data_IF_189827053780
#
_entry.id   IF_189827053780
#
_cell.length_a   1.000
_cell.length_b   1.000
_cell.length_c   1.000
_cell.angle_alpha   90.00
_cell.angle_beta   90.00
_cell.angle_gamma   90.00
#
_symmetry.space_group_name_H-M   'P 1'
#
loop_
_entity.id
_entity.type
_entity.pdbx_description
1 polymer ?
#
# COMPACT_ATOMS: atom_id res chain seq x y z
N UNK A 1 59.48 -29.72 -5.05
CA UNK A 1 58.96 -29.35 -6.50
C UNK A 1 57.73 -27.89 -5.97
N UNK A 2 57.67 -26.94 -6.52
CA UNK A 2 56.77 -25.75 -5.76
C UNK A 2 55.61 -25.89 -7.05
N UNK A 3 54.42 -25.97 -6.14
CA UNK A 3 53.07 -24.94 -6.82
C UNK A 3 52.50 -24.43 -6.22
N UNK A 4 52.68 -23.07 -5.54
CA UNK A 4 51.71 -22.03 -5.43
C UNK A 4 50.39 -21.96 -6.24
N UNK A 5 49.34 -21.56 -5.38
CA UNK A 5 48.67 -20.09 -5.99
C UNK A 5 47.19 -20.36 -4.41
N UNK A 6 47.44 -19.16 -3.89
CA UNK A 6 46.17 -18.73 -3.66
C UNK A 6 45.07 -19.36 -3.10
N UNK A 7 43.92 -19.66 -2.36
CA UNK A 7 42.97 -19.86 -2.17
C UNK A 7 42.39 -18.05 -2.16
N UNK A 8 41.52 -17.84 -3.54
CA UNK A 8 40.85 -16.59 -2.89
C UNK A 8 39.65 -16.48 -2.11
N UNK A 9 38.75 -16.02 -1.48
CA UNK A 9 37.39 -16.69 -1.29
C UNK A 9 36.53 -15.93 -2.74
N UNK A 10 35.62 -17.04 -3.10
CA UNK A 10 34.65 -17.03 -3.62
C UNK A 10 33.51 -15.91 -3.02
N UNK A 11 33.46 -15.34 -4.27
CA UNK A 11 32.47 -13.96 -4.05
C UNK A 11 31.35 -14.27 -4.57
N UNK A 12 30.35 -15.35 -4.02
CA UNK A 12 29.17 -15.96 -4.44
C UNK A 12 28.54 -14.57 -4.74
N UNK A 13 28.05 -13.92 -5.87
CA UNK A 13 27.09 -12.95 -6.05
C UNK A 13 26.02 -13.74 -6.54
N UNK A 14 25.31 -14.37 -5.75
CA UNK A 14 23.68 -14.63 -5.71
C UNK A 14 22.85 -13.65 -6.72
N UNK A 15 22.99 -13.70 -8.00
CA UNK A 15 22.25 -12.91 -8.74
C UNK A 15 21.06 -14.20 -9.58
N UNK A 16 20.23 -14.25 -8.41
CA UNK A 16 19.31 -14.90 -8.87
C UNK A 16 18.39 -14.64 -9.99
N UNK A 17 18.22 -14.96 -11.09
CA UNK A 17 17.51 -14.60 -12.55
C UNK A 17 15.95 -15.56 -11.61
N UNK A 18 15.23 -15.15 -11.96
CA UNK A 18 14.09 -15.84 -11.96
C UNK A 18 13.36 -15.46 -13.72
N UNK A 19 13.17 -16.66 -14.27
CA UNK A 19 12.83 -16.16 -15.53
C UNK A 19 10.84 -16.04 -15.60
N UNK A 20 10.68 -15.20 -16.33
CA UNK A 20 9.42 -14.93 -16.91
C UNK A 20 8.17 -15.98 -16.48
N UNK A 21 7.52 -15.47 -15.26
CA UNK A 21 5.65 -16.03 -15.77
C UNK A 21 5.18 -14.16 -14.98
N UNK A 22 4.57 -13.73 -16.86
CA UNK A 22 4.61 -12.30 -17.00
C UNK A 22 4.60 -11.36 -15.67
N UNK A 23 5.97 -10.70 -15.49
CA UNK A 23 6.01 -9.80 -13.89
C UNK A 23 4.78 -9.34 -13.61
N UNK A 24 4.16 -9.68 -12.68
CA UNK A 24 2.99 -8.41 -12.07
C UNK A 24 3.88 -7.30 -11.74
N UNK A 25 3.73 -6.21 -12.40
CA UNK A 25 4.46 -4.99 -11.99
C UNK A 25 4.28 -5.29 -10.45
N UNK A 26 6.02 -4.76 -10.16
CA UNK A 26 6.03 -5.18 -8.46
C UNK A 26 5.02 -4.11 -7.45
N UNK A 27 4.50 -4.72 -6.88
CA UNK A 27 3.21 -3.49 -6.17
C UNK A 27 4.20 -2.51 -5.56
N UNK A 28 3.50 -1.59 -5.40
CA UNK A 28 4.40 -0.21 -4.22
C UNK A 28 3.48 -0.42 -3.60
N UNK A 29 4.45 -0.76 -1.96
CA UNK A 29 4.29 -0.29 -0.83
C UNK A 29 4.45 0.49 -0.26
N UNK A 30 3.53 0.68 1.31
CA UNK A 30 3.14 1.88 1.97
C UNK A 30 4.86 2.37 1.99
N UNK A 31 5.48 2.07 2.59
CA UNK A 31 7.12 2.30 2.81
C UNK A 31 7.46 2.84 1.61
N UNK A 32 7.62 2.64 0.81
CA UNK A 32 8.13 2.89 -1.10
C UNK A 32 7.25 3.71 -1.48
N UNK A 33 6.27 5.21 -0.72
CA UNK A 33 5.84 5.94 -1.42
C UNK A 33 6.67 7.33 -0.75
N UNK A 34 7.45 7.57 -1.78
CA UNK A 34 8.06 8.92 -1.34
C UNK A 34 7.91 10.53 -2.09
N UNK A 35 7.29 10.11 -3.60
CA UNK A 35 7.00 11.29 -4.46
C UNK A 35 5.40 10.65 -5.10
N UNK A 36 4.81 11.65 -5.93
CA UNK A 36 3.61 11.72 -6.72
C UNK A 36 3.32 10.06 -7.88
N UNK A 37 4.50 9.74 -8.14
CA UNK A 37 5.01 8.74 -9.11
C UNK A 37 4.37 7.15 -8.44
N UNK A 38 5.20 7.25 -7.42
CA UNK A 38 4.70 6.22 -6.23
C UNK A 38 3.52 6.35 -5.83
N UNK A 39 3.08 7.25 -5.34
CA UNK A 39 1.86 7.43 -4.18
C UNK A 39 0.54 6.87 -5.33
N UNK A 40 0.80 7.37 -6.76
CA UNK A 40 0.11 7.00 -8.01
C UNK A 40 -0.29 5.58 -7.78
N UNK A 41 1.00 4.66 -7.85
CA UNK A 41 1.23 3.27 -7.95
C UNK A 41 0.89 2.57 -6.60
N UNK A 42 0.81 3.08 -5.50
CA UNK A 42 0.28 3.01 -4.76
C UNK A 42 -1.48 2.68 -4.53
N UNK A 43 -2.09 3.36 -4.72
CA UNK A 43 -3.32 3.71 -4.74
C UNK A 43 -3.72 2.89 -5.63
N UNK A 44 -3.51 3.24 -7.09
CA UNK A 44 -3.42 2.15 -8.22
C UNK A 44 -3.63 0.55 -7.80
N UNK A 45 -2.58 -0.15 -7.13
CA UNK A 45 -1.97 -1.60 -6.65
C UNK A 45 -3.45 -1.72 -5.87
N UNK A 46 -3.74 -0.34 -4.97
CA UNK A 46 -4.77 -1.22 -3.80
C UNK A 46 -6.13 -1.30 -4.35
N UNK A 47 -6.48 -0.47 -4.86
CA UNK A 47 -7.66 -0.70 -6.06
C UNK A 47 -7.53 -1.73 -7.02
N UNK A 48 -6.75 -2.17 -7.29
CA UNK A 48 -6.30 -3.63 -8.10
C UNK A 48 -6.99 -4.71 -7.26
N UNK A 49 -5.83 -4.69 -5.94
CA UNK A 49 -6.29 -5.42 -5.05
C UNK A 49 -7.44 -5.97 -4.51
N UNK A 50 -8.40 -5.09 -4.19
CA UNK A 50 -9.63 -4.60 -3.86
C UNK A 50 -10.44 -4.70 -4.78
N UNK A 51 -10.62 -4.67 -6.00
CA UNK A 51 -11.53 -5.07 -7.25
C UNK A 51 -11.13 -6.64 -7.58
N UNK A 52 -10.10 -7.14 -7.04
CA UNK A 52 -10.13 -8.94 -7.48
C UNK A 52 -10.69 -9.31 -6.06
N UNK A 53 -11.20 -8.80 -5.14
CA UNK A 53 -11.92 -9.57 -4.29
C UNK A 53 -13.67 -10.18 -4.52
N UNK A 54 -13.43 -11.19 -4.91
CA UNK A 54 -15.07 -11.96 -5.41
C UNK A 54 -15.11 -12.82 -4.25
N UNK A 55 -14.51 -12.86 -3.15
CA UNK A 55 -14.71 -14.01 -1.86
C UNK A 55 -14.96 -12.74 -0.57
N UNK A 56 -16.18 -13.46 0.02
CA UNK A 56 -16.60 -12.36 0.73
C UNK A 56 -15.82 -12.44 2.39
N UNK A 57 -14.93 -14.16 2.79
CA UNK A 57 -14.22 -14.27 3.43
C UNK A 57 -12.81 -13.24 3.69
N UNK A 58 -12.26 -13.36 2.09
CA UNK A 58 -11.30 -12.53 1.42
C UNK A 58 -11.66 -10.63 1.72
N UNK A 59 -12.50 -10.37 1.90
CA UNK A 59 -13.42 -9.18 2.00
C UNK A 59 -13.66 -8.69 3.19
N UNK A 60 -13.63 -9.64 4.64
CA UNK A 60 -13.75 -9.47 5.69
C UNK A 60 -12.38 -9.46 6.47
N UNK A 61 -11.30 -9.67 5.34
CA UNK A 61 -9.81 -9.98 5.94
C UNK A 61 -9.24 -8.53 5.59
N UNK A 62 -9.93 -7.63 4.86
CA UNK A 62 -9.28 -6.77 3.85
C UNK A 62 -9.11 -5.75 5.05
N UNK A 63 -10.05 -5.42 5.65
CA UNK A 63 -9.91 -4.73 7.47
C UNK A 63 -8.82 -4.85 8.04
N UNK A 64 -8.27 -5.92 8.37
CA UNK A 64 -6.65 -6.30 8.81
C UNK A 64 -5.92 -5.73 7.95
N UNK A 65 -5.85 -6.21 6.82
CA UNK A 65 -4.90 -6.36 6.15
C UNK A 65 -4.88 -4.42 6.03
N UNK A 66 -5.61 -3.89 5.78
CA UNK A 66 -5.15 -2.39 6.03
C UNK A 66 -4.81 -1.25 7.15
N UNK A 67 -5.08 -1.87 8.37
CA UNK A 67 -4.64 -1.58 9.40
C UNK A 67 -3.40 -2.00 10.27
N UNK A 68 -2.60 -3.13 9.56
CA UNK A 68 -1.50 -3.63 10.04
C UNK A 68 -0.24 -2.87 9.01
N UNK A 69 0.53 -2.82 9.87
CA UNK A 69 1.87 -3.04 9.02
C UNK A 69 2.06 -3.74 8.11
N UNK A 70 2.94 -3.20 7.20
CA UNK A 70 2.86 -4.32 5.75
C UNK A 70 2.46 -3.43 4.49
N UNK A 71 1.96 -4.19 3.50
CA UNK A 71 2.26 -3.82 1.91
C UNK A 71 1.36 -2.14 1.72
N UNK A 72 -0.17 -1.91 2.83
CA UNK A 72 -0.65 -1.43 2.61
C UNK A 72 -1.08 0.29 3.74
N UNK A 73 0.28 -0.21 4.68
CA UNK A 73 0.13 0.39 6.26
C UNK A 73 1.86 0.62 6.29
N UNK A 74 2.43 1.42 5.91
CA UNK A 74 3.85 1.60 6.39
C UNK A 74 3.54 3.47 7.77
N UNK A 75 4.10 3.20 8.99
CA UNK A 75 3.32 4.03 9.69
C UNK A 75 1.87 5.37 9.23
N UNK A 76 2.48 6.70 9.00
CA UNK A 76 1.64 7.90 8.55
C UNK A 76 0.94 7.50 7.32
N UNK A 77 1.77 6.59 6.43
CA UNK A 77 1.35 5.89 4.80
C UNK A 77 0.42 4.99 5.18
N UNK A 78 -0.92 5.15 4.81
CA UNK A 78 -2.09 4.71 5.00
C UNK A 78 -3.30 4.29 4.15
N UNK A 79 -4.03 3.61 3.89
CA UNK A 79 -5.52 3.65 3.26
C UNK A 79 -6.51 4.53 4.08
N UNK A 80 -7.51 5.22 3.48
CA UNK A 80 -8.75 5.50 3.96
C UNK A 80 -9.58 5.08 2.59
N UNK A 81 -10.84 4.24 2.65
CA UNK A 81 -11.73 4.11 1.80
C UNK A 81 -12.60 4.76 2.08
N UNK A 82 -13.20 5.62 1.33
CA UNK A 82 -14.46 6.49 1.44
C UNK A 82 -15.77 5.87 0.88
N UNK A 83 -16.64 5.57 1.07
CA UNK A 83 -18.22 5.83 0.48
C UNK A 83 -18.68 7.06 -0.13
N UNK A 84 -19.51 6.90 -1.13
CA UNK A 84 -19.39 8.31 -2.20
C UNK A 84 -20.87 9.02 -1.02
N UNK A 85 -20.91 8.77 -0.21
CA UNK A 85 -21.92 9.47 1.08
C UNK A 85 -20.69 10.57 1.87
N UNK A 86 -19.63 10.01 1.59
CA UNK A 86 -18.64 10.92 2.02
C UNK A 86 -18.15 10.32 3.53
N UNK A 87 -18.66 9.18 3.97
CA UNK A 87 -18.05 8.44 5.09
C UNK A 87 -17.06 7.56 5.09
N UNK A 88 -16.03 7.50 5.63
CA UNK A 88 -14.42 6.74 6.01
C UNK A 88 -15.32 4.92 5.80
N UNK A 89 -15.65 4.14 5.00
CA UNK A 89 -15.78 2.76 5.24
C UNK A 89 -14.38 2.05 5.92
N UNK A 90 -13.48 2.60 5.41
CA UNK A 90 -12.48 1.89 6.44
C UNK A 90 -11.52 3.08 6.48
N UNK A 91 -10.73 3.28 7.58
CA UNK A 91 -9.60 4.10 7.75
C UNK A 91 -8.33 3.24 8.58
N UNK A 92 -7.01 3.39 7.81
CA UNK A 92 -5.91 2.35 7.91
C UNK A 92 -5.34 2.98 9.63
N UNK A 93 -5.91 3.94 9.89
CA UNK A 93 -4.57 4.76 11.06
C UNK A 93 -6.02 4.85 12.75
N UNK A 94 -7.13 5.51 12.28
CA UNK A 94 -8.14 5.99 12.97
C UNK A 94 -9.27 5.19 12.84
N UNK A 95 -9.46 3.85 13.77
CA UNK A 95 -11.46 3.34 14.08
C UNK A 95 -11.85 4.28 13.90
N UNK A 96 -11.86 5.39 14.93
CA UNK A 96 -13.03 5.76 15.43
C UNK A 96 -13.70 7.28 14.54
N UNK A 97 -12.92 7.22 13.45
CA UNK A 97 -13.31 8.17 11.91
C UNK A 97 -14.16 7.47 11.09
N UNK A 98 -14.65 5.88 11.35
CA UNK A 98 -15.48 5.26 10.39
C UNK A 98 -16.29 5.81 10.90
N UNK A 99 -17.13 5.20 9.04
CA UNK A 99 -19.20 5.43 9.49
C UNK A 99 -19.63 7.09 10.29
N UNK A 100 -19.05 8.07 10.08
CA UNK A 100 -19.02 9.41 10.48
C UNK A 100 -18.91 10.06 9.26
N UNK A 101 -20.33 10.92 9.35
CA UNK A 101 -20.05 11.63 7.78
C UNK A 101 -19.19 12.97 8.10
N UNK A 102 -17.84 13.01 6.81
CA UNK A 102 -17.06 13.93 6.84
C UNK A 102 -16.94 15.35 6.19
N UNK A 103 -18.28 15.27 5.18
CA UNK A 103 -18.63 15.99 4.24
C UNK A 103 -18.31 17.39 5.10
N UNK A 104 -19.07 18.04 6.15
CA UNK A 104 -18.87 19.15 6.84
C UNK A 104 -17.47 19.74 7.45
N UNK A 105 -16.48 18.35 7.84
CA UNK A 105 -16.17 18.66 8.70
C UNK A 105 -14.42 19.40 7.78
N UNK A 106 -14.18 20.23 8.63
CA UNK A 106 -13.10 21.05 7.97
C UNK A 106 -12.08 20.46 8.43
N UNK A 107 -10.51 21.19 8.03
CA UNK A 107 -9.42 21.07 8.44
C UNK A 107 -9.16 22.33 9.09
N UNK A 108 -7.93 22.66 9.47
CA UNK A 108 -7.34 23.81 10.40
C UNK A 108 -7.59 24.91 9.50
N UNK A 109 -7.42 25.28 8.40
CA UNK A 109 -7.40 26.04 7.31
C UNK A 109 -8.93 26.43 7.32
N UNK A 110 -9.73 25.60 7.68
CA UNK A 110 -11.52 25.87 7.05
C UNK A 110 -11.91 24.81 5.73
N UNK A 111 -10.83 24.28 5.13
CA UNK A 111 -11.10 23.31 4.15
C UNK A 111 -11.94 22.15 4.63
N UNK A 112 -13.22 22.17 3.60
CA UNK A 112 -13.73 20.93 3.81
C UNK A 112 -13.16 19.73 2.55
N UNK A 113 -12.32 19.09 3.32
CA UNK A 113 -11.18 17.98 2.42
C UNK A 113 -12.10 17.08 1.79
N UNK A 114 -12.86 16.63 2.68
CA UNK A 114 -13.54 15.46 2.04
C UNK A 114 -14.47 15.44 0.89
N UNK A 115 -15.74 17.09 0.88
CA UNK A 115 -16.51 17.63 -0.12
C UNK A 115 -15.54 17.60 -1.60
N UNK A 116 -14.10 18.12 -1.20
CA UNK A 116 -13.86 18.17 -2.45
C UNK A 116 -12.93 17.21 -2.81
N UNK A 117 -12.69 16.05 -2.41
CA UNK A 117 -11.99 14.69 -3.03
C UNK A 117 -13.14 14.13 -3.56
N UNK A 118 -14.51 14.25 -3.29
CA UNK A 118 -15.73 13.63 -3.97
C UNK A 118 -16.96 14.65 -5.26
N UNK A 119 -15.92 15.59 -5.26
CA UNK A 119 -16.68 16.61 -6.53
C UNK A 119 -15.84 16.15 -7.80
#
# INVERSE_FOLDING_TARGET
>A
MRLNLKAAPALAVLALVMLASGAAKAQTTADQVVDNETLKAFVEGAKAEIEAITDINEGAKLRDRLRTEGPWKSGSMFLIIFLKSGEPFIHGNDRTAESKNLLGVEDDRGKRVVEELLA
#
